data_IF_948442844080
#
_entry.id   IF_948442844080
#
_cell.length_a   1.000
_cell.length_b   1.000
_cell.length_c   1.000
_cell.angle_alpha   90.00
_cell.angle_beta   90.00
_cell.angle_gamma   90.00
#
_symmetry.space_group_name_H-M   'P 1'
#
loop_
_entity.id
_entity.type
_entity.pdbx_description
1 polymer ?
#
# COMPACT_ATOMS: atom_id res chain seq x y z
N UNK A 1 8.23 2.12 -20.62
CA UNK A 1 6.75 2.35 -20.28
C UNK A 1 5.39 1.59 -21.43
N UNK A 2 6.06 1.37 -22.68
CA UNK A 2 4.96 0.40 -23.19
C UNK A 2 4.31 -0.94 -22.86
N UNK A 3 5.59 -1.38 -22.20
CA UNK A 3 5.25 -3.05 -22.10
C UNK A 3 4.43 -2.71 -20.64
N UNK A 4 4.45 -2.06 -19.98
CA UNK A 4 3.04 -1.95 -18.41
C UNK A 4 2.33 -1.50 -18.83
N UNK A 5 1.49 -0.68 -19.57
CA UNK A 5 0.27 -0.54 -20.49
C UNK A 5 -0.40 -2.07 -20.88
N UNK A 6 0.72 -3.01 -21.35
CA UNK A 6 0.20 -3.88 -22.29
C UNK A 6 -0.51 -5.28 -20.76
N UNK A 7 0.87 -5.04 -20.19
CA UNK A 7 0.05 -5.87 -18.98
C UNK A 7 -1.20 -5.79 -18.23
N UNK A 8 -1.30 -4.30 -17.80
CA UNK A 8 -2.46 -3.99 -17.16
C UNK A 8 -3.32 -3.99 -18.66
N UNK A 9 -3.46 -3.71 -19.73
CA UNK A 9 -4.24 -4.45 -20.49
C UNK A 9 -4.56 -5.49 -20.74
N UNK A 10 -4.06 -6.40 -20.78
CA UNK A 10 -4.42 -7.86 -20.63
C UNK A 10 -4.91 -8.07 -19.40
N UNK A 11 -4.66 -7.99 -18.18
CA UNK A 11 -5.18 -8.25 -16.87
C UNK A 11 -6.81 -7.51 -17.30
N UNK A 12 -7.26 -6.22 -17.51
CA UNK A 12 -8.84 -5.61 -17.41
C UNK A 12 -9.26 -6.35 -19.05
N UNK A 13 -8.73 -7.10 -20.10
CA UNK A 13 -9.59 -7.65 -20.93
C UNK A 13 -9.29 -8.43 -20.50
N UNK A 14 -9.01 -9.91 -19.67
CA UNK A 14 -9.52 -11.04 -19.04
C UNK A 14 -10.63 -10.80 -18.49
N UNK A 15 -10.24 -9.97 -17.67
CA UNK A 15 -11.53 -9.94 -16.79
C UNK A 15 -13.03 -9.57 -17.23
N UNK A 16 -12.87 -8.78 -18.45
CA UNK A 16 -13.93 -8.25 -19.56
C UNK A 16 -14.30 -9.27 -20.24
N UNK A 17 -13.82 -10.23 -20.73
CA UNK A 17 -14.68 -11.56 -21.64
C UNK A 17 -14.93 -12.53 -20.67
N UNK A 18 -14.08 -12.93 -19.26
CA UNK A 18 -14.73 -13.46 -18.30
C UNK A 18 -15.87 -13.01 -17.63
N UNK A 19 -16.71 -12.17 -18.17
CA UNK A 19 -18.18 -11.45 -17.53
C UNK A 19 -19.11 -12.79 -17.95
N UNK A 20 -19.70 -13.19 -18.99
CA UNK A 20 -20.64 -13.90 -19.25
C UNK A 20 -20.17 -15.25 -18.63
N UNK A 21 -19.30 -16.12 -18.08
CA UNK A 21 -18.60 -17.43 -17.17
C UNK A 21 -18.87 -16.62 -15.92
N UNK A 22 -19.37 -15.84 -15.73
CA UNK A 22 -19.28 -15.32 -14.04
C UNK A 22 -20.39 -15.82 -13.28
N UNK A 23 -21.66 -15.55 -14.21
CA UNK A 23 -22.55 -16.36 -13.07
C UNK A 23 -22.87 -17.40 -12.94
N UNK A 24 -21.78 -18.23 -13.25
CA UNK A 24 -21.67 -19.59 -13.11
C UNK A 24 -20.75 -20.06 -11.60
N UNK A 25 -19.85 -19.33 -11.05
CA UNK A 25 -18.80 -18.96 -10.14
C UNK A 25 -19.02 -18.32 -9.21
N UNK A 26 -19.63 -17.77 -8.84
CA UNK A 26 -19.81 -17.08 -7.42
C UNK A 26 -18.64 -15.32 -7.49
N UNK A 27 -18.69 -15.04 -8.65
CA UNK A 27 -17.60 -13.80 -9.07
C UNK A 27 -18.23 -12.63 -7.86
N UNK A 28 -17.85 -11.72 -7.43
CA UNK A 28 -18.04 -10.19 -6.90
C UNK A 28 -16.93 -9.66 -7.13
N UNK A 29 -17.18 -8.42 -7.41
CA UNK A 29 -16.77 -7.30 -7.94
C UNK A 29 -16.75 -6.51 -6.05
N UNK A 30 -16.00 -5.58 -5.61
CA UNK A 30 -15.85 -4.90 -4.44
C UNK A 30 -14.89 -3.59 -4.79
N UNK A 31 -15.10 -2.65 -3.72
CA UNK A 31 -14.32 -1.36 -3.39
C UNK A 31 -13.91 -1.80 -2.32
N UNK A 32 -13.08 -0.93 -2.28
CA UNK A 32 -12.02 -0.63 -0.50
C UNK A 32 -11.46 0.50 -0.15
N UNK A 33 -11.75 0.95 0.35
CA UNK A 33 -10.82 2.21 0.79
C UNK A 33 -10.08 2.46 2.56
N UNK A 34 -8.77 3.01 2.83
CA UNK A 34 -8.33 3.01 3.86
C UNK A 34 -7.21 3.70 4.33
N UNK A 35 -6.56 3.38 5.16
CA UNK A 35 -5.39 4.26 5.96
C UNK A 35 -4.14 2.92 5.71
N UNK A 36 -3.22 3.50 5.20
CA UNK A 36 -1.68 2.93 5.88
C UNK A 36 -1.21 3.34 6.64
N UNK A 37 -0.66 2.59 7.77
CA UNK A 37 0.12 2.65 8.97
C UNK A 37 1.68 2.26 8.37
N UNK A 38 2.46 3.48 7.61
CA UNK A 38 4.02 2.52 7.54
C UNK A 38 5.58 3.03 7.22
N UNK A 39 6.05 2.65 8.15
CA UNK A 39 7.45 2.72 7.58
C UNK A 39 8.46 1.57 6.83
N UNK A 40 9.78 2.26 7.01
CA UNK A 40 10.81 1.37 6.43
C UNK A 40 11.32 0.39 7.64
N UNK A 41 11.57 -1.06 7.57
CA UNK A 41 11.85 -2.02 8.14
C UNK A 41 13.12 -2.86 7.01
N UNK A 42 14.00 -3.42 8.19
CA UNK A 42 15.09 -4.22 7.82
C UNK A 42 16.67 -3.71 8.10
N UNK A 43 17.30 -3.32 7.62
CA UNK A 43 18.69 -2.69 8.36
C UNK A 43 18.71 -1.30 7.57
N UNK A 44 18.05 -0.34 8.29
CA UNK A 44 18.25 1.25 7.53
C UNK A 44 18.82 1.49 8.89
N UNK A 45 20.05 2.48 8.14
CA UNK A 45 21.15 3.10 9.22
C UNK A 45 20.01 4.58 10.04
N UNK A 46 20.48 4.92 11.42
CA UNK A 46 20.02 5.27 12.13
C UNK A 46 17.99 5.20 12.06
N UNK A 47 17.69 4.28 12.17
CA UNK A 47 16.12 4.03 12.37
C UNK A 47 15.41 4.56 13.44
N UNK A 48 15.90 5.74 14.10
CA UNK A 48 15.53 6.34 15.12
C UNK A 48 15.31 8.06 14.27
N UNK A 49 15.25 8.15 13.36
CA UNK A 49 15.44 9.25 12.39
C UNK A 49 14.14 8.64 11.51
N UNK A 50 13.71 8.01 11.09
CA UNK A 50 12.42 6.89 10.49
C UNK A 50 11.27 6.65 11.14
N UNK A 51 10.17 7.80 11.35
CA UNK A 51 9.10 7.16 12.15
C UNK A 51 7.73 6.81 10.78
N UNK A 52 6.98 6.60 11.51
CA UNK A 52 5.75 6.17 10.82
C UNK A 52 4.85 7.10 10.42
N UNK A 53 4.13 6.50 9.16
CA UNK A 53 3.50 7.80 8.56
C UNK A 53 2.01 7.36 8.39
N UNK A 54 0.86 7.88 8.39
CA UNK A 54 -0.20 7.60 7.82
C UNK A 54 -0.29 7.86 6.52
N UNK A 55 -1.05 6.86 5.20
CA UNK A 55 -1.37 7.56 3.61
C UNK A 55 -2.61 6.75 3.63
N UNK A 56 -3.43 6.98 2.57
CA UNK A 56 -4.31 6.39 1.91
C UNK A 56 -4.03 5.26 1.08
N UNK A 57 -5.18 4.48 0.93
CA UNK A 57 -5.02 3.86 -0.23
C UNK A 57 -6.51 3.30 -0.30
N UNK A 58 -7.11 2.54 -1.31
CA UNK A 58 -8.14 1.97 -2.09
C UNK A 58 -8.08 1.75 -3.19
N UNK A 59 -9.37 0.90 -4.31
CA UNK A 59 -9.14 0.38 -5.09
C UNK A 59 -10.56 -0.65 -5.47
N UNK A 60 -10.06 -1.49 -6.22
CA UNK A 60 -11.02 -2.72 -7.12
C UNK A 60 -10.78 -4.20 -5.86
N UNK A 61 -11.41 -4.33 -5.54
CA UNK A 61 -11.57 -6.08 -5.60
C UNK A 61 -12.47 -7.09 -6.39
N UNK A 62 -11.90 -8.24 -7.05
CA UNK A 62 -12.15 -9.22 -7.30
C UNK A 62 -12.44 -10.30 -6.32
N UNK A 63 -13.79 -11.25 -6.12
CA UNK A 63 -13.52 -12.38 -4.95
C UNK A 63 -14.47 -13.84 -6.02
N UNK A 64 -13.30 -14.49 -5.92
CA UNK A 64 -13.80 -15.68 -7.21
C UNK A 64 -14.17 -16.65 -5.97
N UNK A 65 -15.34 -17.77 -5.95
CA UNK A 65 -15.70 -18.59 -4.85
C UNK A 65 -14.82 -19.73 -5.30
N UNK A 66 -14.01 -20.45 -4.13
CA UNK A 66 -13.36 -21.60 -4.95
C UNK A 66 -14.09 -23.05 -4.78
N UNK A 67 -15.16 -22.54 -3.44
CA UNK A 67 -15.88 -23.67 -3.32
C UNK A 67 -17.30 -22.95 -3.10
N UNK A 68 -18.50 -23.86 -3.16
CA UNK A 68 -19.50 -23.82 -3.71
C UNK A 68 -20.64 -23.21 -2.14
N UNK A 69 -19.69 -23.61 -0.73
CA UNK A 69 -20.25 -22.68 0.23
C UNK A 69 -19.48 -21.64 0.92
N UNK A 70 -18.52 -20.74 -0.35
CA UNK A 70 -18.53 -19.51 -0.11
C UNK A 70 -17.02 -19.70 1.04
N UNK A 71 -16.70 -20.02 1.54
CA UNK A 71 -15.73 -20.96 2.56
C UNK A 71 -14.29 -20.20 2.45
N UNK A 72 -13.87 -20.45 0.73
CA UNK A 72 -12.79 -20.12 0.45
C UNK A 72 -13.08 -19.60 -1.06
N UNK A 73 -11.94 -18.27 -1.37
CA UNK A 73 -11.91 -17.62 -2.08
C UNK A 73 -11.11 -17.25 -2.62
N UNK A 74 -10.40 -16.65 -3.85
CA UNK A 74 -8.97 -16.17 -4.66
C UNK A 74 -9.69 -14.85 -4.64
N UNK A 75 -9.05 -13.66 -4.11
CA UNK A 75 -9.30 -12.47 -4.19
C UNK A 75 -8.58 -11.59 -4.59
N UNK A 76 -8.21 -11.88 -5.98
CA UNK A 76 -7.51 -10.40 -6.41
C UNK A 76 -7.44 -9.00 -6.59
N UNK A 77 -6.81 -8.01 -6.49
CA UNK A 77 -7.11 -6.69 -5.80
C UNK A 77 -6.11 -5.75 -7.07
N UNK A 78 -6.59 -4.66 -7.00
CA UNK A 78 -5.99 -3.74 -7.90
C UNK A 78 -5.91 -2.08 -7.02
N UNK A 79 -5.06 -1.57 -6.60
CA UNK A 79 -5.02 -0.99 -5.11
C UNK A 79 -4.05 0.49 -5.97
N UNK A 80 -4.55 1.16 -5.68
CA UNK A 80 -3.75 2.62 -5.15
C UNK A 80 -3.16 2.68 -3.61
N UNK A 81 -1.89 2.81 -3.31
CA UNK A 81 -1.23 2.66 -2.04
C UNK A 81 -0.22 3.38 -1.80
N UNK A 82 -0.72 4.61 -1.17
CA UNK A 82 0.82 5.57 -0.46
C UNK A 82 1.15 5.08 0.68
N UNK A 83 2.46 4.41 0.50
CA UNK A 83 3.15 3.69 1.52
C UNK A 83 4.51 5.37 2.22
N UNK A 84 5.39 5.05 3.26
CA UNK A 84 6.63 5.71 3.28
C UNK A 84 6.39 6.28 4.83
N UNK A 85 7.65 6.84 5.13
CA UNK A 85 8.04 7.53 6.39
C UNK A 85 7.77 8.77 6.73
N UNK A 86 7.91 9.48 7.51
CA UNK A 86 8.26 10.72 8.17
C UNK A 86 9.71 11.01 9.12
N UNK A 87 10.61 11.69 8.38
CA UNK A 87 11.41 12.19 9.95
C UNK A 87 11.00 12.64 10.29
N UNK A 88 12.20 12.11 11.71
CA UNK A 88 12.06 12.45 13.22
C UNK A 88 12.17 14.38 13.48
N UNK A 89 11.00 14.96 14.01
CA UNK A 89 11.01 16.17 14.05
C UNK A 89 12.45 16.70 14.68
N UNK A 90 12.75 17.37 14.09
CA UNK A 90 13.89 18.26 14.63
C UNK A 90 13.92 19.49 14.89
N UNK A 91 14.27 19.97 16.14
CA UNK A 91 13.88 21.27 16.82
C UNK A 91 14.60 21.89 17.73
N UNK A 92 14.51 23.33 17.36
CA UNK A 92 16.14 23.92 18.29
C UNK A 92 15.75 25.27 18.41
N UNK A 93 16.17 26.04 19.34
CA UNK A 93 16.05 27.36 19.35
C UNK A 93 17.55 27.89 19.05
N UNK A 94 17.13 29.03 18.60
CA UNK A 94 18.40 30.20 18.20
C UNK A 94 18.18 31.72 18.27
N UNK A 95 18.95 32.29 19.14
CA UNK A 95 18.53 33.68 19.90
C UNK A 95 17.25 34.07 19.96
N UNK A 96 16.27 32.93 20.90
CA UNK A 96 15.09 32.83 21.28
C UNK A 96 13.92 33.03 20.49
N UNK A 97 13.79 31.88 18.89
CA UNK A 97 13.01 31.49 18.68
C UNK A 97 13.37 29.90 18.31
N UNK A 98 12.38 29.71 18.26
CA UNK A 98 11.97 28.51 17.86
C UNK A 98 12.18 28.01 16.41
N UNK A 99 12.72 26.88 16.17
CA UNK A 99 12.90 26.12 14.75
C UNK A 99 12.57 24.84 14.90
N UNK A 100 11.73 24.27 14.19
CA UNK A 100 11.35 22.86 14.16
C UNK A 100 11.50 22.59 12.18
N UNK A 101 12.32 21.57 11.44
CA UNK A 101 12.20 21.08 10.65
C UNK A 101 11.12 19.43 10.46
N UNK A 102 10.26 19.35 9.71
CA UNK A 102 9.79 18.12 9.34
C UNK A 102 9.89 17.86 8.39
N UNK A 103 9.72 16.63 7.92
CA UNK A 103 9.97 15.87 6.65
C UNK A 103 9.04 14.79 6.78
N UNK A 104 8.83 14.37 5.42
CA UNK A 104 7.65 12.92 5.13
C UNK A 104 7.96 12.69 3.74
N UNK A 105 8.28 11.46 3.36
CA UNK A 105 8.49 10.71 2.24
C UNK A 105 7.01 10.06 1.26
N UNK A 106 6.75 9.93 0.76
CA UNK A 106 5.64 9.38 -0.35
C UNK A 106 6.18 8.74 -0.83
N UNK A 107 5.80 7.26 -1.18
CA UNK A 107 5.78 6.43 -1.65
C UNK A 107 4.34 5.95 -2.40
N UNK A 108 4.40 6.24 -3.93
CA UNK A 108 2.98 5.83 -4.61
C UNK A 108 3.02 4.80 -5.27
N UNK A 109 2.22 3.92 -4.91
CA UNK A 109 2.45 2.26 -5.51
C UNK A 109 1.03 2.21 -5.96
N UNK A 110 1.07 1.30 -7.41
CA UNK A 110 0.38 0.43 -7.61
C UNK A 110 0.48 -1.07 -7.50
N UNK A 111 -0.37 -1.56 -6.16
CA UNK A 111 -0.24 -2.76 -5.38
C UNK A 111 -1.48 -3.80 -6.23
N UNK A 112 -0.99 -4.96 -6.66
CA UNK A 112 -1.78 -6.36 -7.17
C UNK A 112 -1.39 -7.25 -6.14
N UNK A 113 -2.10 -7.04 -4.89
CA UNK A 113 -1.81 -8.63 -4.17
C UNK A 113 -3.18 -9.80 -4.60
N UNK A 114 -2.81 -10.75 -4.44
CA UNK A 114 -3.54 -11.90 -5.20
C UNK A 114 -3.67 -12.40 -3.72
N UNK A 115 -5.08 -13.01 -3.22
CA UNK A 115 -5.37 -13.54 -1.64
C UNK A 115 -6.14 -14.46 -1.70
N UNK A 116 -5.58 -15.64 -1.12
CA UNK A 116 -6.50 -16.51 -1.12
C UNK A 116 -7.33 -16.00 0.39
N UNK A 117 -8.90 -15.95 0.61
CA UNK A 117 -9.42 -15.57 1.46
C UNK A 117 -10.43 -16.49 2.05
N UNK A 118 -10.51 -16.58 3.68
CA UNK A 118 -11.33 -17.88 4.27
C UNK A 118 -11.89 -17.24 4.95
N UNK A 119 -13.27 -17.46 4.27
CA UNK A 119 -14.45 -16.95 5.13
C UNK A 119 -15.69 -17.60 6.34
N UNK A 120 -15.78 -17.37 8.00
CA UNK A 120 -16.10 -18.35 8.67
C UNK A 120 -17.20 -17.33 9.15
N UNK A 121 -18.58 -17.31 9.24
CA UNK A 121 -19.44 -16.83 9.82
C UNK A 121 -19.49 -15.16 9.85
N UNK A 122 -18.67 -13.98 8.88
CA UNK A 122 -18.86 -13.10 8.71
C UNK A 122 -17.10 -12.97 9.02
N UNK A 123 -16.39 -13.65 10.00
CA UNK A 123 -15.11 -13.58 9.99
C UNK A 123 -14.19 -13.74 8.77
N UNK A 124 -13.19 -13.03 8.90
CA UNK A 124 -12.69 -14.09 7.55
C UNK A 124 -10.97 -13.80 7.66
N UNK A 125 -10.29 -14.24 6.95
CA UNK A 125 -8.63 -14.24 6.67
C UNK A 125 -8.06 -14.33 5.40
N UNK A 126 -7.10 -13.50 5.30
CA UNK A 126 -6.51 -13.76 4.00
C UNK A 126 -5.27 -13.67 3.98
N UNK A 127 -4.91 -14.33 2.65
CA UNK A 127 -3.51 -14.07 2.84
C UNK A 127 -2.76 -14.35 1.31
N UNK A 128 -1.53 -13.90 0.88
CA UNK A 128 -0.89 -13.95 -0.26
C UNK A 128 -0.24 -13.60 -0.76
N UNK A 129 0.20 -13.62 -2.03
CA UNK A 129 1.48 -12.78 -2.17
C UNK A 129 0.86 -11.53 -2.71
N UNK A 130 1.83 -10.26 -3.20
CA UNK A 130 1.65 -9.18 -3.42
C UNK A 130 2.87 -8.48 -4.49
N UNK A 131 2.53 -7.91 -5.66
CA UNK A 131 3.79 -7.26 -6.18
C UNK A 131 2.78 -5.80 -5.95
N UNK A 132 3.79 -4.88 -6.35
CA UNK A 132 3.46 -3.18 -6.07
C UNK A 132 4.41 -2.74 -7.08
N UNK A 133 4.44 -1.65 -8.08
CA UNK A 133 5.01 -0.86 -8.27
C UNK A 133 4.49 0.92 -8.21
N UNK A 134 5.98 1.21 -7.88
CA UNK A 134 6.28 2.42 -7.65
C UNK A 134 5.73 3.00 -8.69
N UNK A 135 4.74 3.87 -8.73
CA UNK A 135 4.31 5.04 -9.73
C UNK A 135 5.46 6.45 -9.28
N UNK A 136 5.43 7.36 -8.20
CA UNK A 136 5.96 8.27 -7.57
C UNK A 136 6.81 8.16 -6.33
N UNK A 137 7.62 9.22 -6.29
CA UNK A 137 8.01 9.61 -4.57
C UNK A 137 8.00 10.89 -4.87
N UNK A 138 7.49 11.16 -3.43
CA UNK A 138 7.06 12.54 -3.35
C UNK A 138 7.77 12.83 -1.87
N UNK A 139 8.72 13.78 -1.91
CA UNK A 139 9.22 14.10 -0.62
C UNK A 139 8.57 15.72 -0.14
N UNK A 140 8.39 16.08 0.92
CA UNK A 140 7.57 16.90 1.02
C UNK A 140 8.24 17.70 2.95
N UNK A 141 8.94 18.45 2.75
CA UNK A 141 10.03 19.43 3.88
C UNK A 141 9.01 20.06 4.07
N UNK A 142 9.10 20.89 5.61
CA UNK A 142 8.62 21.85 6.16
C UNK A 142 9.55 22.48 7.18
N UNK A 143 10.31 23.78 7.02
CA UNK A 143 10.64 24.60 8.37
C UNK A 143 9.56 25.49 8.80
N UNK A 144 9.30 25.74 9.52
CA UNK A 144 8.89 26.70 10.29
C UNK A 144 9.42 27.35 11.82
N UNK A 145 9.29 28.39 11.88
CA UNK A 145 9.42 29.40 12.92
C UNK A 145 8.94 30.11 13.98
N UNK A 146 8.91 29.63 15.20
CA UNK A 146 7.64 29.96 16.19
C UNK A 146 6.71 29.25 15.83
N UNK A 147 6.12 28.25 15.22
CA UNK A 147 5.19 28.02 14.69
C UNK A 147 4.51 27.98 12.97
N UNK A 148 4.67 29.54 12.90
CA UNK A 148 4.88 29.79 11.09
C UNK A 148 5.69 29.45 10.48
N UNK A 149 5.38 28.70 8.93
CA UNK A 149 5.67 28.13 8.08
C UNK A 149 6.92 29.54 7.49
N UNK A 150 8.12 28.73 7.57
CA UNK A 150 9.14 29.70 6.82
C UNK A 150 9.32 29.57 5.26
N UNK A 151 9.69 28.33 5.44
CA UNK A 151 9.82 27.63 4.21
C UNK A 151 9.16 26.35 3.98
N UNK A 152 8.43 25.89 2.71
CA UNK A 152 8.08 24.30 2.31
C UNK A 152 8.39 24.08 0.99
N UNK A 153 8.88 22.77 0.64
CA UNK A 153 9.31 22.37 -0.63
C UNK A 153 8.38 21.17 -0.67
N UNK A 154 8.09 21.39 -1.98
CA UNK A 154 7.73 19.57 -2.22
C UNK A 154 8.50 18.99 -3.71
N UNK A 155 9.18 17.57 -3.90
CA UNK A 155 10.27 17.38 -4.87
C UNK A 155 9.28 15.93 -5.73
N UNK A 156 9.51 15.96 -6.64
CA UNK A 156 9.15 14.60 -6.87
C UNK A 156 10.94 14.21 -7.11
N UNK A 157 10.89 13.00 -6.31
CA UNK A 157 12.70 12.10 -6.70
C UNK A 157 12.39 11.32 -8.03
N UNK A 158 13.82 11.17 -8.15
CA UNK A 158 14.47 10.77 -9.63
C UNK A 158 13.72 9.05 -9.13
N UNK A 159 13.40 8.30 -9.76
CA UNK A 159 13.18 6.81 -9.63
C UNK A 159 14.31 5.91 -10.36
N UNK A 160 15.27 6.63 -10.81
CA UNK A 160 16.52 5.77 -11.49
C UNK A 160 17.07 4.98 -10.48
N UNK A 161 17.70 5.52 -9.30
CA UNK A 161 18.26 4.93 -8.38
C UNK A 161 17.41 3.61 -6.83
N UNK A 162 15.97 3.71 -7.45
CA UNK A 162 14.88 2.96 -6.67
C UNK A 162 14.66 1.43 -7.71
N UNK A 163 13.92 0.68 -6.80
CA UNK A 163 13.09 -0.48 -7.25
C UNK A 163 12.12 -0.23 -7.48
N UNK A 164 11.55 -0.43 -8.56
CA UNK A 164 10.21 0.52 -9.04
C UNK A 164 8.93 -0.85 -8.99
N UNK A 165 9.53 -2.32 -9.06
CA UNK A 165 9.33 -3.22 -8.59
C UNK A 165 9.30 -3.60 -7.20
N UNK A 166 7.69 -3.82 -6.33
CA UNK A 166 8.22 -4.57 -5.18
C UNK A 166 7.28 -5.49 -5.04
N UNK A 167 8.08 -6.70 -4.58
CA UNK A 167 7.22 -8.23 -4.44
C UNK A 167 7.18 -8.50 -2.86
N UNK A 168 6.35 -8.61 -2.71
CA UNK A 168 5.61 -8.73 -0.88
C UNK A 168 4.27 -9.88 -0.71
N UNK A 169 4.02 -10.01 0.22
CA UNK A 169 3.02 -10.37 0.61
C UNK A 169 2.08 -9.75 1.46
N UNK A 170 0.67 -9.80 1.34
CA UNK A 170 -0.46 -9.57 2.57
C UNK A 170 -0.56 -10.77 3.39
N UNK A 171 -1.25 -10.34 4.50
CA UNK A 171 -1.83 -11.00 5.54
C UNK A 171 -2.65 -10.16 6.69
N UNK A 172 -3.72 -11.03 6.60
CA UNK A 172 -5.35 -9.89 7.17
C UNK A 172 -6.21 -11.09 7.82
N UNK A 173 -7.27 -9.76 8.83
CA UNK A 173 -7.94 -10.27 9.09
C UNK A 173 -9.15 -9.46 9.08
N UNK A 174 -10.72 -9.56 9.28
CA UNK A 174 -11.39 -8.92 8.95
C UNK A 174 -13.19 -9.06 9.31
N UNK A 175 -14.11 -8.78 9.48
CA UNK A 175 -15.20 -8.86 9.11
C UNK A 175 -16.44 -8.33 8.01
N UNK A 176 -17.14 -9.47 7.39
CA UNK A 176 -17.89 -9.30 6.10
C UNK A 176 -18.86 -9.17 6.63
N UNK A 177 -20.02 -8.64 6.66
CA UNK A 177 -21.41 -9.13 6.58
C UNK A 177 -22.60 -8.95 5.26
N UNK A 178 -23.09 -10.15 5.56
CA UNK A 178 -24.02 -10.76 3.82
C UNK A 178 -24.09 -9.93 3.31
N UNK A 179 -24.65 -8.56 3.67
CA UNK A 179 -25.51 -7.62 2.42
C UNK A 179 -24.01 -7.17 1.80
N UNK A 180 -22.53 -7.27 2.40
CA UNK A 180 -21.83 -6.73 1.07
C UNK A 180 -20.07 -6.14 1.90
N UNK A 181 -21.02 -4.90 2.92
CA UNK A 181 -20.18 -4.02 4.13
C UNK A 181 -18.75 -4.74 4.57
N UNK A 182 -17.43 -4.52 4.76
CA UNK A 182 -16.85 -5.04 5.35
C UNK A 182 -15.41 -4.18 6.02
N UNK A 183 -14.67 -4.62 7.46
CA UNK A 183 -13.90 -3.80 7.79
C UNK A 183 -12.57 -5.51 8.09
N UNK A 184 -11.51 -5.05 7.84
CA UNK A 184 -10.53 -5.24 8.02
C UNK A 184 -9.16 -4.89 7.87
N UNK A 185 -8.22 -5.38 8.91
CA UNK A 185 -6.78 -5.03 9.19
C UNK A 185 -6.33 -6.18 8.82
N UNK A 186 -5.04 -5.58 7.78
CA UNK A 186 -3.94 -6.35 7.04
C UNK A 186 -2.64 -5.78 7.52
N UNK A 187 -1.47 -6.28 7.29
CA UNK A 187 -0.31 -6.31 6.81
C UNK A 187 0.76 -6.82 6.09
N UNK A 188 1.04 -5.42 5.19
CA UNK A 188 1.82 -5.99 4.21
C UNK A 188 3.21 -5.78 4.18
N UNK A 189 4.06 -6.91 3.95
CA UNK A 189 5.60 -6.92 3.77
C UNK A 189 6.00 -6.76 2.90
N UNK A 190 7.58 -6.28 2.43
CA UNK A 190 8.01 -6.29 1.59
C UNK A 190 8.95 -7.34 1.35
N UNK A 191 9.36 -8.07 0.13
CA UNK A 191 10.84 -9.54 0.26
C UNK A 191 11.43 -7.83 -0.74
N UNK A 192 11.40 -7.23 -0.99
CA UNK A 192 12.27 -6.97 -1.84
C UNK A 192 12.85 -5.31 -1.62
N UNK A 193 14.07 -4.82 -1.38
CA UNK A 193 14.66 -3.86 -1.52
C UNK A 193 14.24 -2.87 -2.17
N UNK A 194 13.89 -1.82 -1.30
CA UNK A 194 13.66 -0.07 -1.79
C UNK A 194 14.36 -0.01 -2.67
N UNK A 195 15.77 0.24 -2.26
CA UNK A 195 16.62 0.99 -3.00
C UNK A 195 17.69 0.02 -3.38
N UNK A 196 18.25 0.24 -4.64
CA UNK A 196 19.01 0.26 -5.20
C UNK A 196 20.46 0.12 -4.57
N UNK A 197 21.80 -0.88 -5.21
CA UNK A 197 23.12 -0.35 -4.07
C UNK A 197 23.69 0.82 -4.84
N UNK A 198 23.73 1.25 -3.96
CA UNK A 198 24.46 2.63 -3.74
C UNK A 198 23.86 4.19 -3.43
N UNK A 199 22.29 3.95 -3.57
CA UNK A 199 21.55 4.68 -2.88
C UNK A 199 21.68 5.31 -1.68
N UNK A 200 22.12 7.14 -2.18
CA UNK A 200 22.25 7.69 -0.43
C UNK A 200 23.45 7.07 0.22
N UNK A 201 24.46 6.53 -0.47
CA UNK A 201 25.42 5.86 0.60
C UNK A 201 25.29 4.64 0.93
N UNK A 202 24.36 3.99 0.77
CA UNK A 202 24.00 2.44 1.49
C UNK A 202 22.88 2.67 2.16
N UNK A 203 22.73 3.55 3.07
CA UNK A 203 21.93 3.77 4.00
C UNK A 203 20.48 3.29 3.92
N UNK A 204 20.10 2.65 3.01
CA UNK A 204 19.04 1.88 2.39
C UNK A 204 19.29 1.01 1.83
N UNK A 205 20.23 0.28 2.51
CA UNK A 205 20.89 -1.04 1.29
C UNK A 205 19.44 -2.03 1.77
N UNK A 206 19.52 -2.26 2.78
CA UNK A 206 18.34 -3.51 3.08
C UNK A 206 16.49 -2.60 3.33
N UNK A 207 16.32 -1.27 3.22
CA UNK A 207 15.47 -0.93 3.56
C UNK A 207 14.07 -1.25 2.82
N UNK A 208 13.57 -1.88 3.39
CA UNK A 208 11.57 -2.35 2.99
C UNK A 208 10.59 -1.99 3.32
N UNK A 209 9.87 -1.75 2.39
CA UNK A 209 8.13 -1.41 2.65
C UNK A 209 7.64 -2.33 3.83
N UNK A 210 7.16 -1.65 5.26
CA UNK A 210 5.97 -2.50 5.81
C UNK A 210 5.15 -0.93 6.17
N UNK A 211 3.83 -1.89 6.28
CA UNK A 211 2.60 -1.34 6.21
C UNK A 211 1.15 -1.67 6.75
N UNK A 212 0.49 -1.19 7.76
CA UNK A 212 -0.53 -2.20 8.48
C UNK A 212 -1.65 -1.22 8.19
N UNK A 213 -2.81 -2.10 7.38
CA UNK A 213 -3.55 -1.38 6.37
C UNK A 213 -5.07 -1.38 7.35
N UNK A 214 -5.69 -0.42 7.88
CA UNK A 214 -7.02 -0.17 8.33
C UNK A 214 -8.16 0.14 6.79
N UNK A 215 -8.82 -1.25 6.37
CA UNK A 215 -9.85 -0.54 5.52
C UNK A 215 -11.35 -0.34 6.09
N UNK A 216 -12.35 -0.31 5.16
CA UNK A 216 -13.67 -0.13 4.80
C UNK A 216 -13.62 -1.07 3.23
N UNK A 217 -15.00 -1.76 3.03
CA UNK A 217 -14.96 -2.31 1.51
C UNK A 217 -16.21 -2.89 1.81
N UNK A 218 -16.91 -2.58 0.39
CA UNK A 218 -18.19 -2.69 0.00
C UNK A 218 -17.94 -4.22 -1.27
N UNK A 219 -18.67 -5.78 -0.99
CA UNK A 219 -18.63 -6.29 -2.18
C UNK A 219 -19.87 -6.61 -2.65
N UNK A 220 -20.16 -6.01 -4.31
CA UNK A 220 -21.40 -6.06 -4.76
C UNK A 220 -22.06 -7.51 -5.25
N UNK A 221 -23.32 -7.58 -4.88
CA UNK A 221 -23.83 -8.86 -5.20
C UNK A 221 -23.65 -9.64 -3.88
N UNK A 222 -24.42 -9.77 -3.18
CA UNK A 222 -25.15 -10.38 -1.82
C UNK A 222 -25.25 -11.61 -2.58
N UNK A 223 -25.35 -13.18 -1.62
CA UNK A 223 -25.78 -13.95 -1.85
C UNK A 223 -27.26 -13.83 -2.10
#
# INVERSE_FOLDING_TARGET
>A
MKHAFLAAALLTGAALTAAPAAHAQGIRLGLKAGANYSNLAGDVTDEDRYKSKFGPHGGLMLNIGLLDDGFLSLQPELLYSQKGFKYADTEFTLLGDKYKYTGKVNFNYLDVPVLFKINADGLFFEAGPQIGYLLSVKDDVKFTKNGNVVNSSENYSDLDNVNRVELGYAAGLGFQAESGPMIGLRYNGSLTDFAKDGYQGNDFKNARNSAFQLYLGYMFGGK
#
